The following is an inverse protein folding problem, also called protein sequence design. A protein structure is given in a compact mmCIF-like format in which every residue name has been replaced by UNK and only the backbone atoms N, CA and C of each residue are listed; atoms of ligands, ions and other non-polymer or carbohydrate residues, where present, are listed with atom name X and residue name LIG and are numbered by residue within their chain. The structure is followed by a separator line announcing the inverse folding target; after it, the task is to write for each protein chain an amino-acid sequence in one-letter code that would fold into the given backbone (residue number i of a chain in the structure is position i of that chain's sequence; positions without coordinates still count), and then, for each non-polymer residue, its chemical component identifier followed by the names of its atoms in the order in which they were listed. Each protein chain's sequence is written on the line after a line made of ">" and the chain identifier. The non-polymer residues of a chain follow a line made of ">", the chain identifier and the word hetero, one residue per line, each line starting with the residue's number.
data_IF_285298902345
#
_entry.id   IF_285298902345
#
_cell.length_a   1.000
_cell.length_b   1.000
_cell.length_c   1.000
_cell.angle_alpha   90.00
_cell.angle_beta   90.00
_cell.angle_gamma   90.00
#
_symmetry.space_group_name_H-M   'P 1'
#
loop_
_entity.id
_entity.type
_entity.pdbx_description
1 polymer ?
#
# COMPACT_ATOMS: atom_id res chain seq x y z
N UNK A 1 36.03 -5.30 29.77
CA UNK A 1 34.50 -5.40 29.65
C UNK A 1 33.64 -4.06 29.84
N UNK A 2 33.27 -3.06 28.74
CA UNK A 2 32.57 -1.94 28.97
C UNK A 2 30.71 -2.64 29.62
N UNK A 3 30.83 -2.15 30.79
CA UNK A 3 29.54 -2.31 31.94
C UNK A 3 28.38 -1.53 30.41
N UNK A 4 27.43 -2.44 30.18
CA UNK A 4 26.24 -2.00 29.42
C UNK A 4 25.07 -2.00 29.85
N UNK A 5 24.86 -0.73 30.13
CA UNK A 5 23.48 -0.97 30.78
C UNK A 5 21.92 -1.79 29.97
N UNK A 6 21.41 -2.88 30.00
CA UNK A 6 20.48 -3.42 28.95
C UNK A 6 19.22 -2.51 29.00
N UNK A 7 18.87 -1.62 29.86
CA UNK A 7 17.00 -0.87 30.49
C UNK A 7 18.09 0.23 29.15
N UNK A 8 19.13 0.87 28.81
CA UNK A 8 19.18 1.65 27.71
C UNK A 8 18.87 0.77 26.12
N UNK A 9 19.02 -0.24 26.46
CA UNK A 9 18.08 -0.88 24.54
C UNK A 9 16.61 -1.12 24.89
N UNK A 10 16.70 -1.41 25.98
CA UNK A 10 14.95 -1.38 26.41
C UNK A 10 14.41 0.21 25.97
N UNK A 11 14.66 1.07 27.09
CA UNK A 11 14.35 2.55 26.42
C UNK A 11 14.07 2.81 25.06
N UNK A 12 15.03 2.67 24.77
CA UNK A 12 15.02 3.08 23.14
C UNK A 12 14.45 2.05 22.10
N UNK A 13 13.90 0.87 22.45
CA UNK A 13 13.53 -0.15 22.03
C UNK A 13 11.75 0.23 21.99
N UNK A 14 11.67 0.63 23.10
CA UNK A 14 9.95 1.40 23.98
C UNK A 14 10.01 2.20 22.71
N UNK A 15 10.95 3.52 22.30
CA UNK A 15 10.80 4.87 21.71
C UNK A 15 10.14 4.29 20.28
N UNK A 16 10.69 3.02 19.87
CA UNK A 16 10.10 2.92 18.16
C UNK A 16 9.28 1.74 18.31
N UNK A 17 8.64 1.36 19.60
CA UNK A 17 7.29 1.04 19.15
C UNK A 17 6.16 2.09 19.29
N UNK A 18 6.50 3.46 19.81
CA UNK A 18 5.93 4.59 19.88
C UNK A 18 5.68 4.61 18.59
N UNK A 19 6.48 5.00 17.53
CA UNK A 19 7.02 5.40 16.17
C UNK A 19 6.07 4.58 15.33
N UNK A 20 6.01 2.90 15.12
CA UNK A 20 5.40 2.12 14.47
C UNK A 20 3.91 2.33 15.06
N UNK A 21 3.72 2.43 16.18
CA UNK A 21 2.26 2.92 16.65
C UNK A 21 1.62 4.13 15.89
N UNK A 22 2.57 4.85 16.44
CA UNK A 22 2.12 6.19 15.82
C UNK A 22 1.98 6.13 14.19
N UNK A 23 2.86 6.03 13.21
CA UNK A 23 2.97 5.33 12.00
C UNK A 23 1.93 4.67 11.13
N UNK A 24 1.42 3.71 12.21
CA UNK A 24 -0.04 2.90 11.97
C UNK A 24 -0.95 3.70 12.04
N UNK A 25 -1.44 4.45 13.24
CA UNK A 25 -2.46 4.78 13.75
C UNK A 25 -2.80 5.96 12.59
N UNK A 26 -1.65 6.99 11.85
CA UNK A 26 -1.34 8.24 11.06
C UNK A 26 -2.00 7.44 9.80
N UNK A 27 -1.24 6.00 9.40
CA UNK A 27 -1.93 5.22 8.01
C UNK A 27 -3.23 4.71 8.33
N UNK A 28 -3.77 4.23 9.30
CA UNK A 28 -4.91 3.75 9.16
C UNK A 28 -5.90 5.66 9.20
N UNK A 29 -6.03 6.28 9.68
CA UNK A 29 -6.71 7.93 9.20
C UNK A 29 -6.76 7.89 8.19
N UNK A 30 -4.90 8.05 7.29
CA UNK A 30 -5.31 8.59 5.73
C UNK A 30 -6.42 7.33 4.75
N UNK A 31 -6.27 6.13 5.57
CA UNK A 31 -7.19 4.75 5.16
C UNK A 31 -8.65 4.91 4.52
N UNK A 32 -9.02 5.84 5.89
CA UNK A 32 -10.29 5.83 6.05
C UNK A 32 -11.48 7.00 5.60
N UNK A 33 -10.39 7.91 4.60
CA UNK A 33 -10.88 8.86 4.16
C UNK A 33 -11.67 8.00 2.71
N UNK A 34 -12.93 8.79 2.77
CA UNK A 34 -13.46 8.36 1.35
C UNK A 34 -13.58 9.20 0.12
N UNK A 35 -12.80 9.01 -1.04
CA UNK A 35 -12.16 9.98 -2.18
C UNK A 35 -12.86 9.29 -3.53
N UNK A 36 -13.93 8.33 -3.42
CA UNK A 36 -14.25 7.90 -4.30
C UNK A 36 -15.24 8.60 -5.44
N UNK A 37 -15.35 8.82 -6.77
CA UNK A 37 -15.97 9.44 -7.65
C UNK A 37 -15.09 10.89 -7.98
N UNK A 38 -14.19 10.98 -6.96
CA UNK A 38 -13.85 12.54 -7.20
C UNK A 38 -13.19 13.17 -8.62
N UNK A 39 -11.99 12.27 -9.09
CA UNK A 39 -11.63 12.72 -10.40
C UNK A 39 -12.19 12.79 -11.87
N UNK A 40 -13.45 12.28 -11.50
CA UNK A 40 -15.01 12.05 -13.01
C UNK A 40 -14.59 10.71 -13.89
N UNK A 41 -15.89 10.89 -14.94
CA UNK A 41 -15.37 9.82 -15.75
C UNK A 41 -15.21 10.53 -17.25
N UNK A 42 -15.36 11.06 -17.20
CA UNK A 42 -15.34 12.46 -18.33
C UNK A 42 -13.89 12.91 -18.33
N UNK A 43 -14.11 13.27 -19.88
CA UNK A 43 -12.30 14.28 -20.08
C UNK A 43 -11.27 13.43 -19.51
N UNK A 44 -10.25 14.53 -18.74
CA UNK A 44 -8.79 14.02 -18.17
C UNK A 44 -8.96 13.23 -16.76
N UNK A 45 -10.29 12.90 -16.64
CA UNK A 45 -10.74 12.66 -14.98
C UNK A 45 -10.16 10.97 -14.50
N UNK A 46 -10.45 10.18 -16.00
CA UNK A 46 -10.11 8.88 -15.63
C UNK A 46 -8.47 8.75 -15.69
N UNK A 47 -7.45 9.59 -16.43
CA UNK A 47 -6.12 9.33 -16.42
C UNK A 47 -5.53 9.95 -15.25
N UNK A 48 -6.21 11.38 -14.97
CA UNK A 48 -6.32 11.62 -13.70
C UNK A 48 -5.86 11.02 -12.09
N UNK A 49 -7.01 10.08 -12.43
CA UNK A 49 -7.37 9.22 -11.39
C UNK A 49 -6.42 7.88 -11.58
N UNK A 50 -6.03 7.41 -12.34
CA UNK A 50 -5.15 6.30 -12.78
C UNK A 50 -3.62 6.77 -11.64
N UNK A 51 -2.89 8.18 -12.17
CA UNK A 51 -2.36 8.58 -11.78
C UNK A 51 -2.35 8.78 -10.77
N UNK A 52 -2.98 9.34 -9.67
CA UNK A 52 -3.45 9.35 -8.09
C UNK A 52 -3.33 8.01 -7.35
N UNK A 53 -3.64 7.08 -7.99
CA UNK A 53 -4.43 5.49 -7.66
C UNK A 53 -2.78 4.82 -7.29
N UNK A 54 -1.93 4.79 -8.68
CA UNK A 54 -0.89 4.72 -8.58
C UNK A 54 0.07 5.37 -7.52
N UNK A 55 0.11 6.52 -7.37
CA UNK A 55 0.65 6.84 -6.55
C UNK A 55 0.39 7.09 -5.23
N UNK A 56 -0.92 6.61 -5.11
CA UNK A 56 -1.42 6.46 -3.47
C UNK A 56 -0.68 5.38 -3.11
N UNK A 57 -0.85 4.20 -4.25
CA UNK A 57 -0.88 2.97 -3.92
C UNK A 57 1.11 2.80 -3.26
N UNK A 58 1.74 3.37 -4.09
CA UNK A 58 3.56 3.16 -4.01
C UNK A 58 3.41 3.75 -2.63
N UNK A 59 3.02 5.16 -2.45
CA UNK A 59 3.33 5.87 -0.76
C UNK A 59 2.40 4.98 0.52
N UNK A 60 1.29 4.14 0.36
CA UNK A 60 0.88 2.89 0.84
C UNK A 60 1.66 1.94 1.39
N UNK A 61 2.26 1.84 0.25
CA UNK A 61 3.44 0.71 0.67
C UNK A 61 4.71 0.82 1.04
N UNK A 62 5.43 2.16 0.77
CA UNK A 62 6.44 2.20 1.57
C UNK A 62 5.98 2.55 2.71
N UNK A 63 4.89 3.21 2.99
CA UNK A 63 4.64 3.47 4.64
C UNK A 63 3.95 2.57 5.32
N UNK A 64 3.23 1.15 5.00
CA UNK A 64 2.93 0.18 5.59
C UNK A 64 4.29 -0.71 6.02
N UNK A 65 5.70 -0.54 5.17
CA UNK A 65 6.60 -1.08 5.80
C UNK A 65 7.47 -0.33 6.91
N UNK A 66 7.28 1.12 6.54
CA UNK A 66 8.10 2.08 7.76
C UNK A 66 7.19 1.36 9.20
N UNK A 67 6.21 1.28 9.01
CA UNK A 67 5.89 0.58 10.41
C UNK A 67 6.28 -0.74 10.42
N UNK A 68 6.33 -1.56 10.11
CA UNK A 68 6.71 -2.50 9.98
C UNK A 68 8.45 -2.59 10.61
N UNK A 69 9.22 -1.51 9.78
CA UNK A 69 10.94 -1.23 10.05
C UNK A 69 10.90 -0.80 11.60
N UNK A 70 10.12 -0.08 11.84
CA UNK A 70 10.17 0.86 13.06
C UNK A 70 9.57 -0.54 14.58
N UNK A 71 8.75 -1.25 13.93
CA UNK A 71 8.44 -2.42 14.78
C UNK A 71 9.89 -3.66 14.94
N UNK A 72 10.48 -3.45 13.58
CA UNK A 72 11.54 -4.44 13.58
C UNK A 72 12.61 -4.62 14.47
N UNK A 73 13.23 -3.00 13.95
CA UNK A 73 14.35 -2.25 14.98
C UNK A 73 13.73 -2.73 16.36
N UNK A 74 12.71 -2.00 16.62
CA UNK A 74 12.19 -2.16 18.27
C UNK A 74 12.57 -3.57 18.73
N UNK A 75 12.42 -4.47 18.20
CA UNK A 75 12.48 -6.01 18.56
C UNK A 75 14.29 -6.38 18.62
N UNK A 76 15.01 -5.46 17.40
CA UNK A 76 16.63 -6.23 17.36
C UNK A 76 16.82 -5.49 18.76
N UNK A 77 17.00 -3.81 18.88
CA UNK A 77 17.10 -3.58 20.45
C UNK A 77 16.60 -4.03 21.52
N UNK A 78 15.43 -4.54 21.78
CA UNK A 78 15.14 -5.26 23.02
C UNK A 78 15.91 -6.61 22.81
N UNK A 79 16.10 -7.32 21.70
CA UNK A 79 17.08 -8.63 21.58
C UNK A 79 18.38 -8.19 21.96
N UNK A 80 19.15 -6.98 21.58
CA UNK A 80 20.59 -6.91 22.24
C UNK A 80 20.35 -6.81 23.61
N UNK A 81 19.41 -5.93 24.34
CA UNK A 81 19.11 -5.73 25.80
C UNK A 81 18.86 -7.29 26.40
N UNK A 82 18.50 -8.06 25.47
CA UNK A 82 18.66 -9.35 26.29
C UNK A 82 19.69 -9.87 26.42
N UNK A 83 20.51 -10.08 24.83
CA UNK A 83 22.01 -10.60 25.04
C UNK A 83 22.65 -10.19 25.68
N UNK A 84 22.77 -8.61 25.99
CA UNK A 84 23.94 -7.83 27.20
C UNK A 84 23.38 -8.45 28.43
N UNK A 85 21.73 -8.63 29.28
CA UNK A 85 21.52 -9.48 30.43
C UNK A 85 21.55 -10.54 30.69
N UNK A 86 22.13 -11.64 29.72
CA UNK A 86 22.32 -12.70 29.66
C UNK A 86 23.77 -12.99 29.86
N UNK A 87 24.50 -12.03 29.25
CA UNK A 87 26.19 -12.22 29.29
C UNK A 87 26.36 -11.93 30.84
N UNK A 88 25.54 -10.73 31.14
CA UNK A 88 26.40 -9.82 32.17
C UNK A 88 25.74 -11.51 33.58
N UNK A 89 24.65 -11.81 33.49
CA UNK A 89 24.25 -13.01 34.25
C UNK A 89 25.20 -14.27 34.53
N UNK A 90 25.73 -14.33 32.92
CA UNK A 90 26.63 -15.71 33.29
C UNK A 90 28.44 -15.45 33.23
N UNK A 91 28.40 -13.93 33.75
CA UNK A 91 29.59 -13.27 33.48
C UNK A 91 29.41 -13.59 35.81
N UNK A 92 28.56 -13.29 36.55
CA UNK A 92 28.48 -12.69 37.54
C UNK A 92 27.88 -14.44 38.34
N UNK A 93 28.17 -15.39 37.87
CA UNK A 93 27.66 -16.52 37.97
C UNK A 93 29.11 -17.19 38.66
N UNK A 94 30.20 -16.46 38.73
CA UNK A 94 31.36 -16.38 39.34
C UNK A 94 31.36 -16.14 40.60
N UNK A 95 30.55 -14.73 40.57
CA UNK A 95 30.48 -14.38 41.80
C UNK A 95 29.03 -13.97 42.73
N UNK A 96 28.57 -15.00 42.81
CA UNK A 96 27.40 -14.96 43.36
C UNK A 96 26.58 -14.55 44.40
N UNK A 97 27.12 -13.47 45.41
CA UNK A 97 26.72 -12.77 46.52
C UNK A 97 26.48 -11.62 46.33
N UNK A 98 26.56 -10.54 45.27
CA UNK A 98 26.58 -9.05 45.36
C UNK A 98 25.20 -8.27 44.75
N UNK A 99 24.43 -8.88 43.46
CA UNK A 99 23.84 -8.56 42.81
C UNK A 99 22.16 -9.44 43.07
N UNK A 100 21.51 -8.58 42.91
CA UNK A 100 19.66 -8.46 43.48
C UNK A 100 19.01 -9.73 41.84
N UNK A 101 17.99 -9.80 42.20
CA UNK A 101 16.91 -11.02 41.36
C UNK A 101 17.57 -10.58 39.58
N UNK A 102 17.19 -11.29 38.94
CA UNK A 102 17.62 -11.20 37.41
C UNK A 102 16.40 -9.90 36.91
N UNK A 103 17.07 -8.91 36.20
CA UNK A 103 15.72 -8.19 35.23
C UNK A 103 15.13 -8.83 34.64
N UNK A 104 13.68 -9.22 34.51
CA UNK A 104 12.97 -9.82 33.98
C UNK A 104 12.76 -8.56 33.01
N UNK A 105 13.59 -9.15 31.30
CA UNK A 105 12.90 -8.05 30.38
C UNK A 105 10.90 -7.37 30.57
N UNK A 106 11.60 -6.23 30.25
CA UNK A 106 9.55 -5.43 29.66
C UNK A 106 8.99 -6.56 29.05
N UNK A 107 7.92 -7.18 29.65
CA UNK A 107 6.68 -7.92 28.95
C UNK A 107 7.04 -7.06 27.16
N UNK A 108 6.99 -8.71 26.46
CA UNK A 108 6.85 -8.62 25.11
C UNK A 108 5.75 -6.93 25.00
N UNK A 109 6.51 -6.20 24.32
CA UNK A 109 5.57 -5.01 23.65
C UNK A 109 5.46 -5.17 22.17
N UNK A 110 5.07 -5.82 21.59
CA UNK A 110 4.02 -6.38 20.38
C UNK A 110 3.62 -4.68 19.93
N UNK A 111 5.05 -3.71 19.06
CA UNK A 111 4.20 -2.59 18.84
C UNK A 111 3.66 -3.27 17.30
N UNK A 112 3.09 -2.35 16.82
CA UNK A 112 1.83 -2.22 15.59
C UNK A 112 2.61 -2.90 14.28
N UNK A 113 2.39 -4.52 14.12
CA UNK A 113 2.85 -4.70 12.60
C UNK A 113 1.86 -4.95 11.95
N UNK A 114 1.61 -4.45 10.74
CA UNK A 114 0.40 -4.47 9.42
C UNK A 114 1.15 -5.76 8.69
N UNK A 115 0.13 -6.26 8.73
CA UNK A 115 0.31 -8.02 7.82
C UNK A 115 -0.01 -8.05 6.30
N UNK A 116 -0.61 -7.10 6.08
CA UNK A 116 -1.17 -6.78 4.79
C UNK A 116 -0.72 -5.46 4.11
N UNK A 117 -0.45 -5.51 2.95
CA UNK A 117 -0.16 -3.91 2.15
C UNK A 117 -1.97 -3.06 2.01
N UNK A 118 -1.60 -1.58 2.66
CA UNK A 118 -2.71 -1.14 3.39
C UNK A 118 -3.11 -0.05 1.81
N UNK A 119 -4.26 -0.49 1.52
CA UNK A 119 -4.87 0.11 0.44
C UNK A 119 -5.69 1.22 0.40
N UNK A 120 -5.10 2.62 0.12
CA UNK A 120 -5.75 3.74 0.14
C UNK A 120 -6.82 3.78 -1.26
N UNK A 121 -7.88 4.83 -0.85
CA UNK A 121 -9.45 4.89 -1.43
C UNK A 121 -8.85 5.39 -2.87
N UNK A 122 -9.32 4.70 -3.76
CA UNK A 122 -9.06 5.32 -5.16
C UNK A 122 -9.85 6.51 -4.84
N UNK A 123 -9.78 7.23 -6.16
CA UNK A 123 -10.28 8.56 -6.12
C UNK A 123 -11.03 8.97 -7.71
N UNK A 124 -10.67 7.08 -8.38
CA UNK A 124 -11.60 7.13 -9.52
C UNK A 124 -13.44 6.97 -9.68
N UNK A 125 -14.14 7.43 -10.86
CA UNK A 125 -15.49 7.56 -10.91
C UNK A 125 -15.93 8.61 -10.96
N UNK A 126 -16.77 9.25 -11.17
CA UNK A 126 -17.71 10.48 -11.10
C UNK A 126 -19.45 10.34 -10.93
N UNK A 127 -19.99 11.12 -11.15
CA UNK A 127 -21.45 11.25 -11.37
C UNK A 127 -22.28 12.35 -10.88
N UNK A 128 -21.55 13.32 -10.20
CA UNK A 128 -22.27 14.68 -10.25
C UNK A 128 -22.97 15.02 -11.09
N UNK A 129 -23.98 15.33 -10.93
CA UNK A 129 -25.06 15.55 -12.59
C UNK A 129 -24.39 16.78 -13.72
N UNK A 130 -25.05 16.37 -14.46
CA UNK A 130 -24.94 17.70 -15.58
C UNK A 130 -26.00 18.83 -14.85
N UNK A 131 -25.37 20.21 -15.30
CA UNK A 131 -26.60 21.22 -15.06
C UNK A 131 -27.62 21.56 -15.25
N UNK A 132 -28.90 22.15 -14.80
CA UNK A 132 -29.91 22.15 -15.80
C UNK A 132 -29.66 22.70 -17.22
N UNK A 133 -30.31 22.31 -18.35
CA UNK A 133 -30.26 22.75 -19.38
C UNK A 133 -29.03 22.37 -20.24
N UNK A 134 -28.34 21.41 -19.81
CA UNK A 134 -27.11 20.86 -20.63
C UNK A 134 -27.03 20.70 -21.87
N UNK A 135 -28.32 19.93 -22.03
CA UNK A 135 -28.77 19.34 -23.55
C UNK A 135 -28.59 20.57 -24.67
N UNK A 136 -28.37 21.52 -23.96
CA UNK A 136 -28.80 23.29 -25.24
C UNK A 136 -27.20 22.85 -25.66
N UNK A 137 -25.75 22.32 -25.43
CA UNK A 137 -24.92 22.41 -25.62
C UNK A 137 -23.75 20.59 -25.74
N UNK A 138 -24.38 20.47 -24.71
CA UNK A 138 -23.77 19.01 -24.62
C UNK A 138 -23.36 18.07 -25.19
N UNK A 139 -24.39 17.40 -26.51
CA UNK A 139 -23.97 17.23 -27.55
C UNK A 139 -22.68 17.92 -28.49
N UNK A 140 -22.14 18.90 -28.23
CA UNK A 140 -21.37 19.77 -28.93
C UNK A 140 -20.27 19.53 -28.54
N UNK A 141 -20.21 19.28 -26.42
CA UNK A 141 -18.89 19.80 -26.22
C UNK A 141 -18.18 18.01 -26.05
N UNK A 142 -16.79 18.27 -26.44
CA UNK A 142 -15.91 17.26 -26.96
C UNK A 142 -15.73 16.41 -26.24
N UNK A 143 -15.26 16.78 -24.53
CA UNK A 143 -15.10 16.28 -23.04
C UNK A 143 -16.33 16.04 -21.94
N UNK A 144 -17.07 16.48 -22.70
CA UNK A 144 -18.83 16.30 -21.76
C UNK A 144 -18.40 17.44 -20.92
N UNK A 145 -19.70 16.93 -19.86
CA UNK A 145 -19.40 17.84 -18.28
C UNK A 145 -18.35 17.03 -17.47
N UNK A 146 -17.92 17.44 -17.10
CA UNK A 146 -16.74 16.87 -15.81
C UNK A 146 -17.47 16.15 -14.36
N UNK A 147 -17.72 15.28 -14.08
CA UNK A 147 -19.09 14.75 -13.72
C UNK A 147 -17.87 14.13 -12.24
N UNK A 148 -16.80 14.26 -12.23
CA UNK A 148 -15.95 14.06 -10.69
C UNK A 148 -16.56 15.23 -9.50
N UNK A 149 -16.42 14.80 -8.24
CA UNK A 149 -16.75 15.47 -7.21
C UNK A 149 -15.78 16.20 -6.02
N UNK A 150 -15.40 17.52 -6.59
CA UNK A 150 -14.25 18.47 -6.02
C UNK A 150 -14.09 18.04 -4.96
N UNK A 151 -15.11 17.91 -3.89
CA UNK A 151 -14.57 18.27 -2.18
C UNK A 151 -14.72 16.59 -2.22
N UNK A 152 -14.37 15.42 -2.50
CA UNK A 152 -13.93 13.86 -2.43
C UNK A 152 -12.12 14.42 -2.60
N UNK A 153 -12.04 15.00 -3.67
CA UNK A 153 -10.55 15.66 -4.28
C UNK A 153 -10.37 16.59 -2.87
N UNK A 154 -10.32 17.57 -2.29
CA UNK A 154 -10.28 18.47 -1.13
C UNK A 154 -10.05 17.51 -0.16
N UNK A 155 -10.83 16.76 0.47
CA UNK A 155 -10.68 15.82 1.53
C UNK A 155 -9.79 14.42 1.45
N UNK A 156 -9.15 14.21 -0.12
CA UNK A 156 -7.66 13.50 -0.20
C UNK A 156 -7.09 14.34 0.09
N UNK A 157 -6.90 15.28 -0.13
CA UNK A 157 -5.52 16.48 0.15
C UNK A 157 -5.60 16.79 1.47
N UNK A 158 -6.48 16.94 2.11
CA UNK A 158 -6.40 17.20 3.53
C UNK A 158 -5.78 16.29 4.22
N UNK A 159 -6.04 14.54 3.80
CA UNK A 159 -5.93 13.51 4.44
C UNK A 159 -4.13 13.11 4.17
N UNK A 160 -4.03 13.48 3.18
CA UNK A 160 -2.53 13.47 2.68
C UNK A 160 -1.66 14.30 3.58
N UNK A 161 -2.02 15.92 3.33
CA UNK A 161 -1.64 16.84 4.30
C UNK A 161 -1.70 16.27 5.50
N UNK A 162 -2.38 15.32 6.68
CA UNK A 162 -2.46 15.25 7.62
C UNK A 162 -1.46 14.08 8.00
N UNK A 163 -1.82 12.93 6.96
CA UNK A 163 -0.66 12.34 7.40
C UNK A 163 0.97 12.16 7.33
N UNK A 164 1.33 13.09 6.44
CA UNK A 164 2.40 13.92 5.76
C UNK A 164 2.91 14.52 7.33
N UNK A 165 1.83 15.73 7.72
CA UNK A 165 2.18 15.97 9.04
C UNK A 165 2.82 15.19 10.10
N UNK A 166 1.93 13.96 10.23
CA UNK A 166 1.99 13.12 11.71
C UNK A 166 3.15 12.42 11.36
N UNK A 167 3.73 11.75 9.79
CA UNK A 167 5.23 11.77 10.03
C UNK A 167 6.27 12.69 10.37
N UNK A 168 6.11 13.89 10.04
CA UNK A 168 7.03 14.96 10.59
C UNK A 168 7.25 14.81 11.97
N UNK A 169 6.29 14.11 12.38
CA UNK A 169 6.60 14.53 14.33
C UNK A 169 7.33 13.35 14.76
N UNK A 170 7.95 12.38 13.67
CA UNK A 170 8.93 11.16 13.84
C UNK A 170 10.44 12.20 13.68
N UNK A 171 10.83 12.68 14.99
CA UNK A 171 12.36 13.60 14.97
C UNK A 171 13.07 13.04 14.17
N UNK A 172 14.07 14.24 13.32
CA UNK A 172 15.00 13.59 12.42
C UNK A 172 15.84 13.59 13.38
N UNK A 173 15.85 13.72 14.60
CA UNK A 173 17.11 13.88 15.61
C UNK A 173 16.61 12.78 16.83
N UNK A 174 17.82 12.13 17.14
CA UNK A 174 17.48 10.80 18.13
C UNK A 174 17.16 11.15 19.26
N UNK A 175 15.79 10.05 19.57
CA UNK A 175 15.49 10.87 20.69
C UNK A 175 16.32 10.83 21.96
N UNK A 176 16.24 11.33 23.42
CA UNK A 176 16.82 11.20 24.39
C UNK A 176 17.06 9.69 24.58
N UNK A 177 16.48 8.79 24.61
CA UNK A 177 16.76 7.24 25.05
C UNK A 177 17.93 6.72 24.09
N UNK A 178 17.39 6.75 22.44
CA UNK A 178 19.12 7.11 21.38
C UNK A 178 19.55 7.22 22.13
N UNK A 179 19.84 9.19 22.16
CA UNK A 179 21.06 9.78 22.68
C UNK A 179 22.20 8.57 23.63
N UNK A 180 21.33 8.49 24.77
CA UNK A 180 22.24 7.35 25.92
C UNK A 180 22.50 6.43 25.76
N UNK A 181 21.96 5.91 24.12
CA UNK A 181 22.60 4.50 23.62
C UNK A 181 23.55 4.56 22.66
N UNK A 182 23.82 5.69 22.05
CA UNK A 182 25.05 6.32 21.68
C UNK A 182 26.24 6.92 22.44
N UNK A 183 25.75 7.76 23.12
CA UNK A 183 26.58 8.01 23.90
C UNK A 183 27.62 6.98 25.27
N UNK A 184 26.58 6.31 25.29
CA UNK A 184 26.80 5.36 27.02
C UNK A 184 27.18 3.53 25.92
N UNK A 185 26.97 3.38 25.34
CA UNK A 185 27.40 2.22 24.85
C UNK A 185 28.47 1.98 23.62
N UNK A 186 29.56 1.75 23.98
CA UNK A 186 30.66 1.71 22.99
C UNK A 186 30.72 0.11 22.58
N UNK A 187 29.42 -0.24 21.50
CA UNK A 187 29.17 -1.56 21.05
C UNK A 187 29.23 -1.06 19.07
N UNK A 188 29.76 -1.87 18.64
CA UNK A 188 29.98 -1.53 16.91
C UNK A 188 28.30 -2.21 16.75
N UNK A 189 27.75 -3.23 17.05
CA UNK A 189 26.33 -3.39 16.74
C UNK A 189 25.20 -2.05 17.00
N UNK A 190 25.81 -0.91 17.76
CA UNK A 190 25.02 0.24 18.19
C UNK A 190 25.27 0.90 17.03
N UNK A 191 26.45 1.26 16.45
CA UNK A 191 26.53 2.06 14.90
C UNK A 191 25.57 1.29 14.20
N UNK A 192 25.58 -0.19 13.62
CA UNK A 192 24.82 -0.42 12.98
C UNK A 192 23.23 -0.02 12.70
N UNK A 193 22.75 -0.60 14.16
CA UNK A 193 21.46 -0.29 14.22
C UNK A 193 21.03 1.66 14.19
N UNK A 194 22.32 2.14 14.75
CA UNK A 194 22.02 3.73 14.28
C UNK A 194 21.62 4.33 12.82
N UNK A 195 22.94 3.97 11.92
CA UNK A 195 22.89 4.08 10.63
C UNK A 195 21.32 3.32 10.22
N UNK A 196 20.85 2.31 10.75
CA UNK A 196 19.61 1.66 10.15
C UNK A 196 17.94 2.73 10.46
N UNK A 197 18.81 3.46 11.59
CA UNK A 197 17.20 4.34 12.16
C UNK A 197 17.53 5.29 11.42
N UNK A 198 18.91 5.91 11.13
CA UNK A 198 18.64 7.35 10.34
C UNK A 198 17.79 6.54 8.77
N UNK A 199 18.31 5.34 8.40
CA UNK A 199 17.29 4.87 7.12
C UNK A 199 15.94 5.38 7.30
N UNK A 200 15.52 4.83 8.51
CA UNK A 200 14.19 4.61 8.82
C UNK A 200 13.25 6.39 8.59
N UNK A 201 14.41 6.59 9.27
CA UNK A 201 13.47 8.53 9.37
C UNK A 201 13.96 8.95 8.26
N UNK A 202 15.17 8.98 7.20
CA UNK A 202 14.78 9.54 5.80
C UNK A 202 13.92 8.94 5.00
N UNK A 203 13.22 7.87 5.07
CA UNK A 203 12.26 7.17 4.20
C UNK A 203 10.89 7.59 4.75
N UNK A 204 11.07 8.10 6.44
CA UNK A 204 9.60 8.71 6.67
C UNK A 204 9.93 10.09 6.49
N UNK A 205 10.59 10.99 6.03
CA UNK A 205 10.91 12.18 5.67
C UNK A 205 10.45 12.38 4.26
N UNK A 206 11.05 11.15 3.04
CA UNK A 206 10.42 11.21 2.16
C UNK A 206 9.23 10.56 1.67
N UNK A 207 8.58 10.28 2.47
CA UNK A 207 7.10 9.88 2.82
C UNK A 207 6.61 11.17 2.70
N UNK A 208 6.79 12.03 4.14
CA UNK A 208 5.74 12.93 3.91
C UNK A 208 5.81 14.08 2.65
N UNK A 209 7.15 14.22 2.49
CA UNK A 209 7.69 15.12 0.68
C UNK A 209 6.52 14.33 -0.37
N UNK A 210 6.59 13.09 -0.28
CA UNK A 210 5.11 12.78 -1.11
C UNK A 210 3.72 12.46 -1.02
N UNK A 211 3.62 13.02 0.05
CA UNK A 211 2.37 13.35 1.05
C UNK A 211 2.29 14.54 0.53
N UNK A 212 2.70 15.37 0.54
CA UNK A 212 3.00 16.81 0.38
C UNK A 212 2.63 17.08 -1.72
N UNK A 213 3.07 16.28 -2.21
CA UNK A 213 2.75 16.47 -3.56
C UNK A 213 1.60 15.90 -3.53
N UNK A 214 1.29 14.60 -3.32
CA UNK A 214 -0.21 14.10 -3.56
C UNK A 214 -1.36 15.36 -2.79
N UNK A 215 -1.09 15.68 -1.43
CA UNK A 215 -2.14 16.70 -1.27
C UNK A 215 -2.20 18.15 -1.88
N UNK A 216 -1.33 18.09 -2.66
CA UNK A 216 -0.84 19.65 -3.51
C UNK A 216 -1.69 19.13 -4.91
N UNK A 217 -1.53 17.75 -5.58
CA UNK A 217 -1.93 17.64 -6.88
C UNK A 217 -3.61 17.20 -6.65
N UNK A 218 -3.80 16.86 -5.84
CA UNK A 218 -5.42 16.50 -5.29
C UNK A 218 -5.81 17.68 -5.11
N UNK A 219 -5.32 18.91 -4.21
CA UNK A 219 -6.59 20.43 -4.34
C UNK A 219 -6.26 20.98 -5.17
N UNK A 220 -5.45 21.05 -6.28
CA UNK A 220 -5.06 21.80 -7.52
C UNK A 220 -5.71 21.32 -8.51
N UNK A 221 -6.03 19.95 -8.64
CA UNK A 221 -7.05 19.23 -9.82
C UNK A 221 -8.27 19.92 -9.10
N UNK A 222 -8.84 19.26 -7.65
CA UNK A 222 -10.18 19.88 -7.31
C UNK A 222 -10.58 21.06 -6.94
N UNK A 223 -9.36 22.14 -7.12
CA UNK A 223 -10.01 23.68 -7.03
C UNK A 223 -10.14 23.60 -8.19
N UNK A 224 -9.37 23.49 -9.34
CA UNK A 224 -9.80 23.63 -10.70
C UNK A 224 -11.22 23.10 -11.37
N UNK A 225 -11.50 21.76 -11.04
CA UNK A 225 -12.58 21.12 -10.98
C UNK A 225 -13.87 21.46 -10.82
N UNK A 226 -13.79 22.03 -9.72
CA UNK A 226 -15.07 23.21 -9.03
C UNK A 226 -15.47 24.43 -9.91
N UNK A 227 -14.13 25.12 -10.03
CA UNK A 227 -13.78 26.73 -11.21
C UNK A 227 -14.70 25.97 -12.22
N UNK A 228 -13.89 24.91 -13.22
CA UNK A 228 -14.52 24.81 -14.16
C UNK A 228 -16.26 24.81 -14.12
N UNK A 229 -16.70 23.53 -13.77
CA UNK A 229 -17.88 23.44 -13.30
C UNK A 229 -18.97 24.11 -12.69
N UNK A 230 -18.10 25.46 -11.73
CA UNK A 230 -19.31 26.54 -11.90
C UNK A 230 -19.38 27.09 -12.66
N UNK A 231 -18.28 27.44 -13.63
CA UNK A 231 -18.39 28.34 -14.89
C UNK A 231 -19.38 27.72 -16.02
N UNK A 232 -19.11 26.77 -15.84
CA UNK A 232 -19.92 25.70 -17.34
C UNK A 232 -21.26 25.84 -16.97
N UNK A 233 -22.06 25.63 -15.91
CA UNK A 233 -22.81 25.83 -15.08
C UNK A 233 -23.51 27.26 -15.23
N UNK A 234 -23.02 28.70 -15.07
CA UNK A 234 -23.14 29.50 -15.16
C UNK A 234 -23.24 30.14 -16.72
N UNK A 235 -22.26 29.64 -17.52
CA UNK A 235 -22.68 29.80 -19.30
C UNK A 235 -23.75 29.27 -19.68
N UNK A 236 -24.00 27.71 -19.54
CA UNK A 236 -25.40 27.37 -19.63
C UNK A 236 -26.55 27.44 -19.09
N UNK A 237 -26.72 28.32 -17.86
CA UNK A 237 -27.86 29.46 -17.14
C UNK A 237 -27.91 30.55 -17.89
N UNK A 238 -26.70 31.43 -18.62
CA UNK A 238 -26.81 32.65 -19.12
C UNK A 238 -27.61 32.27 -20.71
N UNK A 239 -26.89 31.30 -21.46
CA UNK A 239 -27.41 30.35 -22.47
C UNK A 239 -29.04 30.43 -22.35
N UNK A 240 -29.55 29.97 -21.57
CA UNK A 240 -30.59 29.05 -21.72
C UNK A 240 -31.90 30.69 -21.33
N UNK A 241 -31.32 31.61 -20.64
CA UNK A 241 -32.16 32.58 -20.46
C UNK A 241 -32.54 33.39 -22.16
N UNK A 242 -30.94 33.61 -22.45
CA UNK A 242 -30.98 34.10 -23.56
C UNK A 242 -31.95 33.41 -24.99
N UNK A 243 -31.57 31.86 -25.04
CA UNK A 243 -32.66 31.36 -26.18
C UNK A 243 -34.14 31.16 -25.70
N UNK A 244 -34.42 30.89 -24.57
CA UNK A 244 -36.04 31.30 -24.01
C UNK A 244 -36.47 32.98 -24.24
N UNK A 245 -35.50 33.80 -24.15
CA UNK A 245 -35.81 34.98 -24.70
C UNK A 245 -36.07 35.18 -26.33
N UNK A 246 -34.95 34.68 -27.15
CA UNK A 246 -35.20 34.58 -28.52
C UNK A 246 -36.23 33.37 -29.00
N UNK A 247 -36.72 32.85 -28.08
CA UNK A 247 -38.05 31.93 -28.52
C UNK A 247 -39.32 32.83 -28.29
N UNK A 248 -39.45 33.50 -27.64
CA UNK A 248 -40.80 34.25 -27.09
C UNK A 248 -40.51 35.17 -28.43
N UNK A 249 -39.45 35.66 -29.75
CA UNK A 249 -40.12 36.72 -30.75
C UNK A 249 -41.17 36.14 -31.63
N UNK A 250 -41.92 37.41 -32.47
CA UNK A 250 -42.99 36.98 -33.16
C UNK A 250 -42.44 36.20 -34.29
N UNK A 251 -43.66 35.18 -34.92
CA UNK A 251 -43.14 34.53 -36.05
C UNK A 251 -42.01 34.95 -37.62
N UNK A 252 -41.88 36.37 -37.52
CA UNK A 252 -41.76 37.23 -38.54
C UNK A 252 -40.16 37.44 -38.45
N UNK A 253 -39.80 37.15 -37.15
CA UNK A 253 -38.23 37.59 -36.72
C UNK A 253 -37.75 36.08 -36.39
N UNK A 254 -38.58 34.68 -36.85
CA UNK A 254 -37.83 33.73 -36.18
C UNK A 254 -36.55 33.30 -36.91
N UNK A 255 -35.99 33.77 -38.34
CA UNK A 255 -35.11 33.18 -38.66
C UNK A 255 -33.93 34.21 -38.78
N UNK A 256 -34.15 35.25 -38.19
CA UNK A 256 -33.12 36.16 -37.48
C UNK A 256 -32.61 35.48 -35.94
N UNK A 257 -33.54 35.35 -35.35
CA UNK A 257 -33.74 34.58 -33.70
C UNK A 257 -32.63 33.49 -33.82
N UNK A 258 -33.46 32.89 -34.98
CA UNK A 258 -32.71 31.40 -35.06
C UNK A 258 -31.05 31.32 -35.41
N UNK A 259 -30.98 32.50 -35.96
CA UNK A 259 -29.75 32.77 -36.21
C UNK A 259 -28.75 33.54 -35.05
N UNK A 260 -29.06 33.95 -34.50
CA UNK A 260 -28.65 34.52 -33.26
C UNK A 260 -28.88 33.22 -32.19
N UNK A 261 -29.12 32.75 -32.04
CA UNK A 261 -29.51 31.71 -30.58
C UNK A 261 -28.20 30.55 -32.02
N UNK A 262 -28.14 30.25 -32.25
CA UNK A 262 -27.21 29.09 -32.99
C UNK A 262 -25.38 29.87 -32.80
N UNK A 263 -25.55 31.40 -32.89
CA UNK A 263 -24.27 32.08 -32.98
C UNK A 263 -23.94 32.04 -31.05
N UNK A 264 -24.90 32.71 -30.14
CA UNK A 264 -24.78 32.40 -28.54
C UNK A 264 -24.56 30.54 -28.44
N UNK A 265 -24.97 29.77 -28.84
CA UNK A 265 -24.55 28.34 -28.55
C UNK A 265 -23.19 28.29 -29.00
N UNK A 266 -23.14 28.53 -30.14
CA UNK A 266 -21.56 28.41 -30.99
C UNK A 266 -20.31 28.66 -29.93
N UNK A 267 -21.08 30.36 -29.49
CA UNK A 267 -20.43 30.63 -28.51
C UNK A 267 -20.32 30.00 -27.53
N UNK A 268 -20.91 30.00 -26.39
CA UNK A 268 -20.85 28.89 -25.06
C UNK A 268 -20.15 27.67 -25.54
N UNK A 269 -20.52 27.03 -26.57
CA UNK A 269 -19.50 25.69 -26.44
C UNK A 269 -17.72 25.75 -26.69
N UNK A 270 -17.53 27.36 -27.63
CA UNK A 270 -16.30 27.30 -27.44
C UNK A 270 -16.05 27.89 -25.89
N UNK A 271 -16.24 28.49 -25.52
CA UNK A 271 -16.22 28.60 -23.90
C UNK A 271 -16.08 27.12 -22.99
N UNK A 272 -16.89 26.71 -23.08
CA UNK A 272 -16.84 25.45 -22.45
C UNK A 272 -15.46 24.58 -22.75
N UNK A 273 -15.64 24.19 -24.04
CA UNK A 273 -14.27 23.61 -24.88
C UNK A 273 -12.82 24.25 -24.10
N UNK A 274 -13.19 25.41 -24.31
CA UNK A 274 -11.61 26.08 -23.66
C UNK A 274 -11.77 25.68 -21.85
N UNK A 275 -12.47 25.63 -21.20
CA UNK A 275 -12.57 25.58 -19.49
C UNK A 275 -11.92 24.09 -19.65
N UNK A 276 -12.37 23.43 -20.41
CA UNK A 276 -12.06 21.49 -20.68
C UNK A 276 -10.85 21.54 -20.94
N UNK A 277 -10.06 22.48 -21.30
CA UNK A 277 -9.10 22.11 -21.99
C UNK A 277 -7.79 22.95 -21.38
N UNK A 278 -8.37 24.06 -19.81
CA UNK A 278 -7.88 24.61 -18.70
C UNK A 278 -7.70 23.58 -17.72
N UNK A 279 -8.87 22.90 -17.55
CA UNK A 279 -9.25 21.68 -16.57
C UNK A 279 -7.88 20.15 -16.85
N UNK A 280 -7.55 20.40 -18.46
CA UNK A 280 -6.62 19.50 -18.83
C UNK A 280 -5.20 19.76 -18.43
N UNK A 281 -4.86 20.82 -18.69
CA UNK A 281 -3.61 21.70 -18.14
C UNK A 281 -3.16 21.58 -16.99
N UNK A 282 -4.00 22.26 -16.28
CA UNK A 282 -4.09 21.85 -14.31
C UNK A 282 -3.73 20.50 -14.11
N UNK A 283 -4.73 19.37 -14.30
CA UNK A 283 -4.44 17.91 -14.22
C UNK A 283 -3.28 17.36 -14.62
N UNK A 284 -2.73 18.15 -16.53
CA UNK A 284 -1.26 17.60 -16.15
C UNK A 284 -0.34 18.37 -15.96
N UNK A 285 -0.26 19.15 -15.30
CA UNK A 285 0.89 19.61 -13.62
C UNK A 285 0.58 18.56 -12.63
N UNK A 286 -0.62 18.29 -12.35
CA UNK A 286 -0.78 17.70 -11.25
C UNK A 286 -0.34 15.96 -11.66
N UNK A 287 -0.68 15.66 -12.36
CA UNK A 287 0.12 14.23 -12.55
C UNK A 287 1.09 14.21 -13.03
N UNK A 288 1.79 15.37 -12.62
CA UNK A 288 3.59 15.18 -12.93
C UNK A 288 4.46 15.38 -11.26
N UNK A 289 3.30 15.88 -10.59
CA UNK A 289 3.79 15.80 -8.99
C UNK A 289 3.18 14.58 -8.80
N UNK A 290 2.05 13.85 -8.98
CA UNK A 290 1.96 12.41 -8.15
C UNK A 290 3.47 11.62 -9.07
N UNK A 291 3.47 12.30 -10.40
CA UNK A 291 4.99 10.75 -10.56
C UNK A 291 5.99 11.57 -9.91
N UNK A 292 6.39 12.53 -9.63
CA UNK A 292 7.59 13.21 -8.30
C UNK A 292 7.49 12.18 -6.72
N UNK A 293 6.07 11.76 -6.41
CA UNK A 293 5.85 11.02 -5.34
C UNK A 293 5.66 9.76 -5.29
N UNK A 294 5.33 8.61 -6.33
CA UNK A 294 5.65 8.11 -6.67
C UNK A 294 7.01 7.71 -7.04
N UNK A 295 8.00 8.36 -7.86
CA UNK A 295 9.22 8.12 -7.94
C UNK A 295 10.18 8.15 -6.82
N UNK A 296 9.97 8.79 -6.01
CA UNK A 296 10.06 9.27 -4.57
C UNK A 296 10.34 7.69 -3.88
N UNK A 297 9.19 7.46 -3.45
CA UNK A 297 9.03 6.24 -3.11
C UNK A 297 9.57 4.80 -3.54
N UNK A 298 9.39 4.92 -5.36
CA UNK A 298 10.16 3.47 -5.98
C UNK A 298 11.77 3.73 -5.29
N UNK A 299 12.41 5.29 -4.76
CA UNK A 299 13.98 5.11 -4.37
C UNK A 299 13.96 4.83 -2.79
N UNK A 300 12.87 5.11 -1.83
CA UNK A 300 12.55 4.79 -0.30
C UNK A 300 12.63 3.44 -0.28
N UNK A 301 11.78 2.79 -1.29
CA UNK A 301 11.66 1.10 -0.90
C UNK A 301 12.72 0.39 -0.51
N UNK A 302 13.88 0.40 -1.31
CA UNK A 302 15.00 -0.09 -1.11
C UNK A 302 15.29 -0.28 0.28
N UNK A 303 15.47 1.25 0.66
CA UNK A 303 15.97 1.72 2.35
C UNK A 303 14.76 0.68 3.27
N UNK A 304 13.85 0.53 3.28
CA UNK A 304 12.67 -0.17 3.96
C UNK A 304 12.80 -1.43 3.87
N UNK A 305 12.82 -1.90 3.04
CA UNK A 305 13.09 -3.59 2.64
C UNK A 305 14.74 -3.76 3.31
N UNK A 306 15.87 -3.04 3.41
CA UNK A 306 16.76 -3.67 4.11
C UNK A 306 16.86 -3.48 5.65
N UNK A 307 16.11 -2.66 6.20
CA UNK A 307 15.61 -2.57 7.51
C UNK A 307 15.11 -3.68 7.92
N UNK A 308 13.98 -4.15 7.34
CA UNK A 308 12.91 -5.61 7.43
C UNK A 308 13.85 -6.82 6.88
N UNK A 309 14.90 -6.81 6.27
CA UNK A 309 15.67 -8.05 5.79
C UNK A 309 16.29 -8.42 7.46
N UNK A 310 16.35 -7.27 8.25
CA UNK A 310 17.50 -7.54 9.72
C UNK A 310 16.54 -8.43 10.16
N UNK A 311 17.57 -9.82 10.97
CA UNK A 311 16.82 -10.46 11.60
C UNK A 311 17.60 -10.91 12.79
N UNK A 312 17.02 -10.47 14.16
CA UNK A 312 17.81 -10.74 15.69
C UNK A 312 18.81 -11.93 15.78
N UNK A 313 20.11 -11.44 16.06
CA UNK A 313 20.77 -12.89 16.26
C UNK A 313 21.21 -12.71 17.70
N UNK A 314 20.60 -14.14 18.29
CA UNK A 314 21.20 -14.68 19.49
C UNK A 314 20.37 -15.42 20.59
N UNK A 315 18.85 -14.89 20.38
CA UNK A 315 18.25 -16.35 21.12
C UNK A 315 17.50 -17.35 20.28
N UNK A 316 17.51 -18.98 20.59
CA UNK A 316 17.19 -19.59 19.93
C UNK A 316 14.99 -18.95 19.91
N UNK A 317 14.50 -18.69 18.93
CA UNK A 317 13.24 -18.04 18.78
C UNK A 317 12.00 -18.66 19.30
N UNK A 318 11.27 -18.22 20.12
CA UNK A 318 10.46 -19.69 21.12
C UNK A 318 9.56 -20.03 19.92
N UNK A 319 8.62 -21.00 20.27
CA UNK A 319 8.12 -21.85 19.21
C UNK A 319 6.69 -20.98 18.47
N UNK A 320 6.62 -19.67 19.24
CA UNK A 320 5.55 -18.74 18.74
C UNK A 320 6.06 -17.72 17.83
N UNK A 321 7.34 -17.12 18.13
CA UNK A 321 7.57 -16.42 17.62
C UNK A 321 8.83 -17.06 16.14
N UNK A 322 9.07 -17.98 15.95
CA UNK A 322 9.00 -19.24 14.89
C UNK A 322 7.76 -19.31 13.88
N UNK A 323 6.77 -19.57 14.58
CA UNK A 323 5.66 -19.74 13.64
C UNK A 323 5.05 -17.84 13.47
N UNK A 324 5.31 -17.08 13.58
CA UNK A 324 5.08 -15.60 13.30
C UNK A 324 5.60 -15.35 12.08
N UNK A 325 7.35 -15.80 12.09
CA UNK A 325 8.61 -15.32 11.40
C UNK A 325 8.19 -16.54 10.20
N UNK A 326 7.37 -17.70 10.45
CA UNK A 326 7.42 -18.49 9.16
C UNK A 326 6.04 -17.39 8.27
N UNK A 327 4.97 -17.71 9.56
CA UNK A 327 3.77 -16.66 8.53
C UNK A 327 4.22 -15.57 7.97
N UNK A 328 4.81 -14.22 8.21
CA UNK A 328 5.05 -13.14 7.58
C UNK A 328 6.27 -13.52 6.78
N UNK A 329 7.22 -14.70 6.37
CA UNK A 329 8.07 -14.69 5.41
C UNK A 329 7.21 -15.59 4.18
N UNK A 330 6.12 -16.23 4.39
CA UNK A 330 4.76 -17.16 3.71
C UNK A 330 4.34 -15.63 3.14
N UNK A 331 3.76 -14.73 3.50
CA UNK A 331 2.54 -13.43 3.34
C UNK A 331 3.64 -12.76 2.08
N UNK A 332 4.93 -12.35 2.78
CA UNK A 332 5.83 -11.57 1.53
C UNK A 332 6.03 -12.65 0.50
N UNK A 333 6.42 -13.90 0.83
CA UNK A 333 6.35 -14.66 -0.69
C UNK A 333 5.51 -14.66 -1.42
N UNK A 334 3.87 -14.75 -0.53
CA UNK A 334 3.10 -14.51 -1.42
C UNK A 334 2.77 -13.16 -2.55
N UNK A 335 3.09 -12.15 -1.66
CA UNK A 335 3.28 -10.64 -2.25
C UNK A 335 4.21 -10.61 -3.38
N UNK A 336 5.01 -11.08 -3.07
CA UNK A 336 6.03 -11.38 -4.15
C UNK A 336 5.72 -11.75 -5.37
N UNK A 337 5.27 -13.40 -5.33
CA UNK A 337 4.69 -13.97 -6.84
C UNK A 337 2.90 -13.32 -6.60
N UNK A 338 2.65 -12.23 -6.59
CA UNK A 338 1.56 -11.39 -6.79
C UNK A 338 -0.02 -12.38 -6.76
N UNK A 339 -0.02 -12.53 -5.71
CA UNK A 339 -1.06 -13.44 -5.15
C UNK A 339 -1.99 -12.29 -4.75
N UNK A 340 -2.91 -12.56 -5.34
CA UNK A 340 -4.52 -12.26 -4.79
C UNK A 340 -5.05 -12.46 -3.59
N UNK A 341 -5.41 -11.88 -2.42
CA UNK A 341 -5.28 -12.43 -1.19
C UNK A 341 -6.93 -12.33 -1.24
N UNK A 342 -7.57 -12.28 -2.21
CA UNK A 342 -9.53 -11.96 -2.28
C UNK A 342 -9.52 -13.54 -2.72
N UNK A 343 -8.50 -14.04 -3.59
CA UNK A 343 -9.79 -15.23 -4.01
C UNK A 343 -9.03 -16.61 -3.10
N UNK A 344 -8.33 -16.15 -2.28
CA UNK A 344 -8.34 -17.86 -1.19
C UNK A 344 -9.39 -17.94 -0.52
N UNK A 345 -10.00 -18.96 -0.94
CA UNK A 345 -10.81 -20.13 -0.70
C UNK A 345 -10.84 -21.39 -0.18
N UNK A 346 -11.76 -21.89 0.83
CA UNK A 346 -11.08 -23.03 0.99
C UNK A 346 -11.79 -24.10 -0.10
N UNK A 347 -11.06 -25.19 -0.25
CA UNK A 347 -11.17 -26.57 -0.76
C UNK A 347 -11.48 -27.68 -0.32
N UNK A 348 -12.09 -28.55 -0.64
CA UNK A 348 -12.51 -29.75 0.19
C UNK A 348 -12.33 -31.09 -0.59
N UNK A 349 -10.93 -31.53 0.16
CA UNK A 349 -10.43 -33.36 -0.61
C UNK A 349 -11.18 -33.61 0.30
N UNK A 350 -11.47 -35.61 -0.81
CA UNK A 350 -11.81 -36.68 -0.20
C UNK A 350 -10.19 -37.30 -0.56
N UNK A 351 -10.42 -37.72 0.79
CA UNK A 351 -9.06 -39.01 1.10
C UNK A 351 -9.61 -40.44 0.47
N UNK A 352 -8.48 -40.83 -0.98
CA UNK A 352 -9.08 -41.80 -2.00
C UNK A 352 -9.28 -43.08 -1.12
N UNK A 353 -8.48 -43.07 -0.37
CA UNK A 353 -8.06 -44.89 0.78
C UNK A 353 -9.07 -44.71 1.70
N UNK A 354 -9.36 -43.36 2.58
CA UNK A 354 -10.14 -43.65 3.65
C UNK A 354 -11.88 -42.70 3.55
N UNK A 355 -12.04 -42.01 2.72
CA UNK A 355 -13.19 -41.55 2.47
C UNK A 355 -13.30 -39.66 3.14
N UNK A 356 -12.00 -39.97 4.13
CA UNK A 356 -11.94 -38.40 4.77
C UNK A 356 -12.32 -37.51 4.07
N UNK A 357 -12.76 -36.44 4.34
CA UNK A 357 -12.43 -34.95 3.61
C UNK A 357 -11.41 -34.32 4.72
N UNK A 358 -10.78 -33.26 4.01
CA UNK A 358 -9.61 -32.31 4.22
C UNK A 358 -10.52 -30.93 3.90
N UNK A 359 -10.07 -29.93 4.54
CA UNK A 359 -10.32 -28.74 4.04
C UNK A 359 -9.10 -27.99 3.70
N UNK A 360 -8.70 -27.71 2.63
CA UNK A 360 -7.31 -26.59 2.37
C UNK A 360 -7.87 -25.55 1.45
N UNK A 361 -7.07 -24.76 1.97
CA UNK A 361 -7.17 -23.30 1.62
C UNK A 361 -5.62 -22.87 0.96
N UNK A 362 -5.81 -23.03 -0.41
CA UNK A 362 -4.93 -22.55 -1.84
C UNK A 362 -4.26 -20.91 -1.54
N UNK A 363 -3.25 -20.48 -1.72
CA UNK A 363 -2.56 -19.19 -1.88
C UNK A 363 -3.39 -18.55 -2.82
N UNK A 364 -4.06 -19.18 -4.20
CA UNK A 364 -4.85 -18.23 -4.89
C UNK A 364 -5.69 -19.49 -5.51
N UNK A 365 -6.86 -18.82 -5.96
CA UNK A 365 -7.61 -19.51 -6.89
C UNK A 365 -8.09 -18.79 -7.80
N UNK A 366 -7.66 -19.00 -9.42
CA UNK A 366 -7.79 -18.37 -10.49
C UNK A 366 -9.08 -18.87 -11.81
N UNK A 367 -10.31 -18.78 -11.37
CA UNK A 367 -11.38 -19.54 -11.57
C UNK A 367 -11.37 -18.92 -12.87
N UNK A 368 -10.74 -17.77 -13.80
CA UNK A 368 -11.18 -17.72 -14.92
C UNK A 368 -9.96 -18.23 -16.03
N UNK A 369 -8.84 -18.58 -15.60
CA UNK A 369 -8.05 -19.29 -15.96
C UNK A 369 -7.67 -20.30 -15.99
N UNK A 370 -8.54 -21.45 -14.52
CA UNK A 370 -8.48 -22.65 -14.01
C UNK A 370 -6.90 -22.91 -13.37
N UNK A 371 -6.77 -21.68 -12.83
CA UNK A 371 -5.16 -21.88 -12.02
C UNK A 371 -5.50 -22.07 -10.70
N UNK A 372 -4.66 -22.63 -9.78
CA UNK A 372 -4.56 -23.05 -8.48
C UNK A 372 -3.38 -22.87 -8.39
N UNK A 373 -2.77 -21.96 -7.18
CA UNK A 373 -1.88 -21.43 -7.09
C UNK A 373 -1.40 -21.22 -5.33
N UNK A 374 0.10 -22.11 -5.10
CA UNK A 374 0.94 -22.35 -4.16
C UNK A 374 2.05 -22.01 -3.90
N UNK A 375 1.97 -21.05 -2.58
CA UNK A 375 3.65 -20.19 -2.64
C UNK A 375 4.79 -21.24 -1.80
N UNK A 376 5.62 -21.69 -1.89
CA UNK A 376 6.26 -22.41 -1.22
C UNK A 376 7.89 -21.57 -1.51
N UNK A 377 8.09 -20.72 0.00
CA UNK A 377 9.19 -20.15 0.47
C UNK A 377 10.45 -21.09 0.84
N UNK A 378 10.76 -22.19 0.75
CA UNK A 378 11.45 -23.57 1.75
C UNK A 378 13.15 -23.53 0.63
N UNK A 379 13.79 -24.20 1.49
CA UNK A 379 15.36 -24.42 0.99
C UNK A 379 15.00 -26.04 -0.13
N UNK A 380 13.83 -26.76 0.35
CA UNK A 380 13.82 -28.25 -0.61
C UNK A 380 12.50 -28.49 -0.56
N UNK A 381 11.79 -28.04 -1.76
CA UNK A 381 10.50 -28.40 -2.06
C UNK A 381 10.04 -30.28 -1.91
N UNK A 382 9.41 -30.68 -0.93
CA UNK A 382 8.92 -31.91 -1.18
C UNK A 382 7.06 -32.36 -1.04
N UNK A 383 6.68 -33.46 -1.74
CA UNK A 383 5.61 -33.24 -2.36
C UNK A 383 4.86 -33.56 -0.94
N UNK A 384 4.21 -32.69 -0.02
CA UNK A 384 3.78 -32.67 1.34
C UNK A 384 2.26 -33.11 0.68
N UNK A 385 1.73 -33.56 2.22
CA UNK A 385 0.10 -34.02 1.99
C UNK A 385 -0.63 -33.02 1.92
N UNK A 386 -0.52 -31.76 1.74
CA UNK A 386 -1.19 -30.40 1.43
C UNK A 386 -0.82 -30.23 -0.13
N UNK A 387 0.37 -30.98 -0.37
CA UNK A 387 0.53 -30.55 -2.34
C UNK A 387 -0.18 -31.38 -2.99
N UNK A 388 -0.32 -32.50 -2.25
CA UNK A 388 -1.35 -33.83 -3.03
C UNK A 388 -2.35 -33.36 -2.91
N UNK A 389 -3.17 -32.93 -1.87
CA UNK A 389 -4.13 -32.72 -1.59
C UNK A 389 -4.80 -31.45 -2.89
N UNK A 390 -3.99 -30.75 -2.86
CA UNK A 390 -4.56 -29.65 -3.78
C UNK A 390 -4.06 -30.12 -5.29
N UNK A 391 -3.33 -31.12 -5.76
CA UNK A 391 -3.37 -32.15 -6.87
C UNK A 391 -3.87 -32.68 -6.90
N UNK A 392 -5.15 -33.52 -5.81
CA UNK A 392 -5.96 -34.21 -6.33
C UNK A 392 -7.32 -33.06 -6.64
N UNK A 393 -7.35 -32.48 -5.87
CA UNK A 393 -8.21 -31.00 -6.35
C UNK A 393 -8.24 -30.42 -7.10
N UNK A 394 -7.10 -30.05 -8.11
CA UNK A 394 -6.89 -29.76 -9.27
C UNK A 394 -7.20 -30.44 -10.52
N UNK A 395 -6.38 -31.35 -10.23
CA UNK A 395 -6.99 -32.57 -11.23
C UNK A 395 -8.58 -33.12 -11.59
N UNK A 396 -9.28 -32.71 -10.55
CA UNK A 396 -10.61 -33.68 -10.49
C UNK A 396 -11.39 -32.28 -10.92
N UNK A 397 -10.90 -31.09 -10.64
CA UNK A 397 -12.03 -29.89 -11.07
C UNK A 397 -11.16 -29.51 -12.36
N UNK A 398 -10.44 -29.67 -13.27
CA UNK A 398 -9.62 -29.54 -14.40
C UNK A 398 -8.99 -27.92 -14.17
N UNK A 399 -8.45 -28.13 -13.26
CA UNK A 399 -7.58 -26.71 -12.87
C UNK A 399 -6.09 -27.40 -13.02
N UNK A 400 -5.21 -26.15 -13.20
CA UNK A 400 -3.83 -26.41 -13.74
C UNK A 400 -3.28 -26.23 -12.32
N UNK A 401 -2.40 -26.87 -11.38
CA UNK A 401 -1.26 -26.61 -10.27
C UNK A 401 -0.21 -25.70 -10.25
N UNK A 402 -0.22 -24.64 -9.62
CA UNK A 402 1.47 -24.11 -9.99
C UNK A 402 1.84 -23.60 -9.12
N UNK A 403 3.10 -24.37 -8.43
CA UNK A 403 3.60 -24.31 -7.15
C UNK A 403 5.15 -23.07 -7.06
N UNK A 404 4.67 -22.37 -6.84
CA UNK A 404 5.66 -20.84 -6.64
C UNK A 404 7.14 -20.73 -5.91
N UNK A 405 8.18 -21.32 -6.00
CA UNK A 405 9.43 -21.39 -5.34
C UNK A 405 10.57 -20.50 -5.37
N UNK A 406 11.00 -19.93 -4.27
CA UNK A 406 12.31 -19.13 -4.33
C UNK A 406 13.27 -19.66 -5.81
N UNK A 407 13.45 -18.96 -6.66
CA UNK A 407 14.53 -18.82 -7.92
C UNK A 407 15.90 -19.67 -7.84
N UNK A 408 16.46 -18.45 -6.18
CA UNK A 408 17.89 -19.15 -5.97
C UNK A 408 18.20 -20.11 -4.74
N UNK A 409 17.02 -19.92 -4.28
CA UNK A 409 17.23 -20.76 -2.58
C UNK A 409 16.29 -22.40 -2.90
N UNK A 410 14.89 -22.44 -3.66
CA UNK A 410 14.78 -23.75 -3.59
C UNK A 410 14.73 -24.94 -4.37
N UNK A 411 15.54 -26.49 -3.96
CA UNK A 411 15.62 -27.04 -4.98
C UNK A 411 14.21 -28.03 -5.08
N UNK A 412 13.62 -27.93 -6.05
CA UNK A 412 12.02 -28.73 -6.57
C UNK A 412 12.68 -29.96 -6.90
N UNK A 413 13.52 -30.62 -6.97
CA UNK A 413 14.62 -31.90 -7.70
C UNK A 413 13.22 -32.19 -8.37
N UNK A 414 12.70 -33.49 -8.02
CA UNK A 414 12.05 -34.41 -8.89
C UNK A 414 10.10 -34.25 -8.51
N UNK A 415 9.59 -33.13 -7.89
CA UNK A 415 8.46 -32.74 -7.25
C UNK A 415 7.25 -32.68 -8.23
N UNK A 416 7.69 -31.85 -9.22
CA UNK A 416 6.77 -32.17 -10.39
C UNK A 416 6.42 -33.42 -11.18
N UNK A 417 7.62 -34.05 -11.69
CA UNK A 417 7.49 -35.29 -12.25
C UNK A 417 6.72 -36.88 -11.31
N UNK A 418 6.68 -36.57 -10.19
CA UNK A 418 6.05 -37.46 -9.07
C UNK A 418 4.66 -37.05 -8.63
N UNK A 419 4.46 -35.58 -8.93
CA UNK A 419 3.17 -35.23 -9.00
C UNK A 419 2.27 -35.46 -9.96
N UNK A 420 3.15 -35.63 -11.64
CA UNK A 420 2.26 -36.23 -12.74
C UNK A 420 2.42 -38.13 -12.67
N UNK A 421 3.09 -38.13 -12.12
CA UNK A 421 3.25 -40.10 -11.79
C UNK A 421 1.62 -40.69 -10.63
N UNK A 422 1.70 -39.71 -9.82
CA UNK A 422 0.76 -39.80 -8.90
C UNK A 422 -0.91 -39.14 -9.51
N UNK A 423 -0.63 -38.37 -9.94
CA UNK A 423 -1.78 -37.84 -10.20
C UNK A 423 -1.78 -37.68 -12.10
N UNK A 424 -2.16 -38.96 -12.55
CA UNK A 424 -2.49 -38.79 -14.03
C UNK A 424 -3.66 -38.16 -14.86
N UNK A 425 -3.16 -36.95 -15.95
CA UNK A 425 -3.69 -36.18 -16.11
C UNK A 425 -3.76 -34.43 -15.61
N UNK A 426 -3.05 -34.59 -14.38
CA UNK A 426 -3.02 -33.55 -13.98
C UNK A 426 -1.68 -32.00 -14.94
N UNK A 427 -2.00 -31.43 -15.08
CA UNK A 427 -1.23 -30.28 -14.99
C UNK A 427 -0.86 -29.26 -14.25
N UNK A 428 0.62 -29.74 -13.89
CA UNK A 428 1.29 -29.05 -13.00
C UNK A 428 2.34 -28.43 -13.52
N UNK A 429 2.95 -26.95 -12.72
CA UNK A 429 4.45 -26.70 -13.45
C UNK A 429 4.77 -25.92 -11.60
N UNK A 430 5.66 -26.32 -12.12
CA UNK A 430 6.56 -25.38 -10.79
C UNK A 430 7.36 -24.44 -11.09
N UNK A 431 7.16 -22.91 -10.61
CA UNK A 431 7.73 -21.80 -10.74
C UNK A 431 8.52 -21.45 -10.38
N UNK A 432 9.56 -21.11 -10.72
CA UNK A 432 11.05 -20.35 -9.83
C UNK A 432 11.72 -19.56 -10.95
N UNK A 433 10.68 -18.66 -11.30
CA UNK A 433 10.85 -17.18 -11.72
C UNK A 433 11.63 -16.45 -11.23
N UNK A 434 10.70 -16.09 -9.73
CA UNK A 434 10.71 -15.46 -8.63
C UNK A 434 11.80 -15.33 -7.51
N UNK A 435 12.47 -14.05 -7.06
CA UNK A 435 13.08 -14.12 -6.17
C UNK A 435 12.09 -14.22 -4.92
N UNK A 436 11.94 -14.56 -3.66
CA UNK A 436 10.65 -15.29 -2.80
C UNK A 436 11.64 -14.45 -1.33
N UNK A 437 12.82 -13.69 -1.48
CA UNK A 437 13.62 -13.70 -0.16
C UNK A 437 13.58 -12.53 -0.44
#
# INVERSE_FOLDING_TARGET
>A
MTDVDPELFYDAAAAYKENSDHTAAALNKLTGVHAANGAGTHGVGPQWATAYDTAADEVGQVAYRLVNAFHNLGSLLRQDGVNHDETEEASTLNQRDAYGAPITPPGESAGTFIDAAVKVSSVAGGGDPEPPHWDLVGGQITDGWPDGHPDQLLSASAAWETFGHDLVGIDDQPGPEEQRLIVDVEAAEIAFVIDRLNEARIVSTDIAGACGDMSRAAKDYGNELKSVKDDMAFIVKCLYLIVTALDAYPPQLHLIAETIKNTFIATAVTQINGLNAALRVTATSSMKDLGVAATAMGTALPAVKSILALVPRGVTPTPTQRVNDNRRKGRRAEEIAGIDQTTKRPIQVTDPKTGAQRTRIPDEIDDENHVVREVKNVQKLETTQQIRDMAQWARDNGYKLVIVVDKGRTDAGTVEQRLRDEYPGLNVTIDASQNLS
#
